data_IF_115854673334
#
_entry.id   IF_115854673334
#
_cell.length_a   1.000
_cell.length_b   1.000
_cell.length_c   1.000
_cell.angle_alpha   90.00
_cell.angle_beta   90.00
_cell.angle_gamma   90.00
#
_symmetry.space_group_name_H-M   'P 1'
#
loop_
_entity.id
_entity.type
_entity.pdbx_description
1 polymer ?
#
# COMPACT_ATOMS: atom_id res chain seq x y z
N UNK A 1 13.56 16.76 16.82
CA UNK A 1 12.55 16.96 18.04
C UNK A 1 11.37 17.34 18.30
N UNK A 2 10.25 16.99 18.29
CA UNK A 2 8.99 18.13 17.94
C UNK A 2 8.58 18.28 19.12
N UNK A 3 7.68 18.97 19.34
CA UNK A 3 6.10 18.75 20.54
C UNK A 3 5.01 18.60 19.86
N UNK A 4 4.48 17.62 20.51
CA UNK A 4 2.78 17.11 20.49
C UNK A 4 1.61 17.79 21.43
N UNK A 5 0.80 18.50 20.89
CA UNK A 5 -0.33 18.80 22.26
C UNK A 5 -1.22 17.94 21.50
N UNK A 6 -1.66 17.08 22.98
CA UNK A 6 -3.15 16.22 22.76
C UNK A 6 -4.16 17.14 23.17
N UNK A 7 -4.98 17.64 22.23
CA UNK A 7 -6.61 18.37 22.19
C UNK A 7 -7.60 18.01 23.12
N UNK A 8 -7.86 17.01 23.56
CA UNK A 8 -8.59 16.23 24.35
C UNK A 8 -8.16 16.49 25.96
N UNK A 9 -6.87 16.28 25.83
CA UNK A 9 -6.18 16.40 27.50
C UNK A 9 -5.40 17.51 27.86
N UNK A 10 -5.17 18.29 27.08
CA UNK A 10 -4.51 19.27 27.20
C UNK A 10 -2.86 19.14 27.43
N UNK A 11 -2.38 17.65 27.15
CA UNK A 11 -0.91 17.40 27.23
C UNK A 11 -0.24 17.76 26.57
N UNK A 12 1.24 18.29 26.89
CA UNK A 12 2.26 18.28 26.07
C UNK A 12 2.89 17.13 25.89
N UNK A 13 3.71 16.54 24.79
CA UNK A 13 4.71 15.96 24.86
C UNK A 13 5.78 15.81 23.89
N UNK A 14 7.27 15.70 24.57
CA UNK A 14 8.20 16.16 23.63
C UNK A 14 8.79 14.86 23.14
N UNK A 15 8.74 14.34 21.64
CA UNK A 15 9.17 13.26 20.90
C UNK A 15 10.36 14.02 20.95
N UNK A 16 11.23 12.34 20.73
CA UNK A 16 12.83 12.23 19.80
C UNK A 16 12.49 10.67 19.02
N UNK A 17 13.05 11.26 17.98
CA UNK A 17 13.35 10.43 17.15
C UNK A 17 14.90 10.51 15.91
N UNK A 18 15.45 9.27 16.27
CA UNK A 18 16.50 9.12 15.81
C UNK A 18 16.30 8.99 14.34
N UNK A 19 16.65 10.15 13.68
CA UNK A 19 16.62 10.51 11.61
C UNK A 19 17.13 9.18 11.20
N UNK A 20 18.69 8.86 11.47
CA UNK A 20 19.61 7.84 10.81
C UNK A 20 20.14 6.95 11.45
N UNK A 21 19.30 5.56 11.98
CA UNK A 21 19.50 4.62 12.30
C UNK A 21 20.74 3.36 12.01
N UNK A 22 21.65 3.86 11.50
CA UNK A 22 22.88 3.58 10.42
C UNK A 22 24.40 3.21 11.66
N UNK A 23 24.11 4.22 12.65
CA UNK A 23 24.97 4.24 13.69
C UNK A 23 24.57 3.45 14.76
N UNK A 24 23.31 3.00 15.21
CA UNK A 24 22.62 2.47 15.87
C UNK A 24 23.10 0.92 15.28
N UNK A 25 22.50 0.60 13.89
CA UNK A 25 22.66 -0.93 13.78
C UNK A 25 24.31 -1.61 13.93
N UNK A 26 25.43 -0.45 13.66
CA UNK A 26 27.11 -0.59 13.57
C UNK A 26 27.07 -1.02 15.08
N UNK A 27 26.27 0.02 16.36
CA UNK A 27 26.70 -0.12 17.45
C UNK A 27 26.32 -1.29 18.31
N UNK A 28 25.44 -1.67 18.10
CA UNK A 28 24.48 -2.52 18.41
C UNK A 28 24.34 -3.91 17.60
N UNK A 29 24.13 -3.85 16.41
CA UNK A 29 24.15 -5.48 15.25
C UNK A 29 25.45 -5.95 14.76
N UNK A 30 25.89 -4.90 13.94
CA UNK A 30 26.79 -5.05 12.40
C UNK A 30 28.15 -5.68 13.59
N UNK A 31 28.47 -4.93 14.45
CA UNK A 31 30.40 -5.02 15.10
C UNK A 31 29.82 -5.76 16.42
N UNK A 32 28.74 -6.23 16.85
CA UNK A 32 28.47 -7.16 18.06
C UNK A 32 28.08 -8.05 17.70
N UNK A 33 27.66 -9.03 16.65
CA UNK A 33 27.24 -10.34 16.51
C UNK A 33 28.20 -10.66 15.09
N UNK A 34 28.25 -12.10 14.93
CA UNK A 34 29.49 -13.02 14.05
C UNK A 34 28.90 -13.03 13.03
N UNK A 35 27.22 -12.68 13.21
CA UNK A 35 26.82 -12.71 11.20
C UNK A 35 24.98 -12.19 11.88
N UNK A 36 24.84 -11.92 10.84
CA UNK A 36 23.50 -11.13 10.66
C UNK A 36 22.78 -11.63 8.95
N UNK A 37 21.58 -12.27 9.13
CA UNK A 37 21.21 -12.15 8.45
C UNK A 37 19.89 -11.43 8.30
N UNK A 38 19.86 -10.18 7.07
CA UNK A 38 18.08 -9.66 6.84
C UNK A 38 17.64 -10.67 5.34
N UNK A 39 16.64 -10.22 6.09
CA UNK A 39 15.81 -11.26 5.09
C UNK A 39 13.99 -10.83 4.97
N UNK A 40 13.74 -10.39 3.74
CA UNK A 40 12.42 -9.80 2.99
C UNK A 40 12.05 -9.69 1.99
N UNK A 41 10.85 -9.78 1.22
CA UNK A 41 9.97 -9.84 0.30
C UNK A 41 10.81 -8.60 0.12
N UNK A 42 10.49 -7.70 0.12
CA UNK A 42 10.64 -6.38 -0.23
C UNK A 42 12.03 -4.97 0.40
N UNK A 43 13.24 -6.00 0.65
CA UNK A 43 14.29 -5.18 0.46
C UNK A 43 15.01 -4.02 -0.36
N UNK A 44 15.07 -4.60 -1.88
CA UNK A 44 15.25 -4.27 -2.91
C UNK A 44 14.12 -2.85 -3.36
N UNK A 45 14.50 -2.31 -4.13
CA UNK A 45 14.36 -1.18 -5.61
C UNK A 45 14.81 -0.81 -6.44
N UNK A 46 14.34 -1.09 -7.44
CA UNK A 46 14.61 -1.60 -8.74
C UNK A 46 15.99 -2.79 -8.92
N UNK A 47 15.74 -3.43 -8.09
CA UNK A 47 16.48 -4.76 -7.75
C UNK A 47 18.08 -4.38 -6.94
N UNK A 48 18.05 -3.00 -6.66
CA UNK A 48 19.32 -2.83 -6.18
C UNK A 48 19.12 -2.68 -4.48
N UNK A 49 20.41 -2.86 -3.32
CA UNK A 49 19.91 -2.46 -2.26
C UNK A 49 20.61 -1.75 -1.66
N UNK A 50 20.72 -0.41 -2.32
CA UNK A 50 21.56 0.78 -2.27
C UNK A 50 20.35 1.54 -1.02
N UNK A 51 19.70 1.71 -1.30
CA UNK A 51 18.46 2.47 -0.37
C UNK A 51 18.71 1.68 1.04
N UNK A 52 18.43 0.69 1.27
CA UNK A 52 18.77 -0.35 2.52
C UNK A 52 19.70 0.07 3.00
N UNK A 53 20.90 -0.41 2.66
CA UNK A 53 22.34 -0.30 2.84
C UNK A 53 22.82 1.17 3.37
N UNK A 54 22.71 2.31 2.09
CA UNK A 54 22.81 3.58 3.22
C UNK A 54 22.15 3.74 4.22
N UNK A 55 20.75 3.37 4.20
CA UNK A 55 20.29 3.65 5.67
C UNK A 55 20.30 2.82 6.90
N UNK A 56 21.09 2.19 6.63
CA UNK A 56 21.46 0.52 7.81
C UNK A 56 22.87 0.83 8.06
N UNK A 57 23.72 1.74 7.44
CA UNK A 57 25.25 1.58 7.28
C UNK A 57 25.82 0.35 7.10
N UNK A 58 25.03 -0.89 6.00
CA UNK A 58 25.08 -1.95 5.77
C UNK A 58 26.37 -1.72 4.30
N UNK A 59 27.27 -1.61 4.21
CA UNK A 59 27.96 -1.16 3.40
C UNK A 59 28.69 -2.65 3.15
N UNK A 60 29.22 -3.24 3.75
CA UNK A 60 30.24 -4.80 4.11
C UNK A 60 28.88 -5.73 3.42
N UNK A 61 27.41 -5.18 3.52
CA UNK A 61 26.40 -6.78 3.10
C UNK A 61 26.80 -7.46 1.99
N UNK A 62 26.91 -8.94 2.04
CA UNK A 62 26.43 -9.51 0.77
C UNK A 62 24.91 -9.73 0.59
N UNK A 63 24.61 -9.57 -1.07
CA UNK A 63 23.59 -9.37 -1.63
C UNK A 63 22.95 -10.32 -2.34
N UNK A 64 21.64 -10.72 -2.39
CA UNK A 64 21.30 -12.08 -2.66
C UNK A 64 19.89 -11.78 -3.11
N UNK A 65 19.62 -11.56 -4.40
CA UNK A 65 18.07 -11.50 -4.80
C UNK A 65 17.57 -12.89 -4.88
N UNK A 66 16.47 -13.10 -4.59
CA UNK A 66 15.63 -14.52 -4.95
C UNK A 66 14.23 -14.36 -5.81
N UNK A 67 14.33 -14.74 -6.67
CA UNK A 67 12.48 -14.54 -7.64
C UNK A 67 11.48 -15.32 -6.83
N UNK A 68 10.45 -14.64 -6.96
CA UNK A 68 9.24 -14.96 -6.21
C UNK A 68 9.18 -16.76 -6.82
N UNK A 69 8.69 -17.37 -5.88
CA UNK A 69 8.29 -18.97 -6.18
C UNK A 69 6.63 -19.23 -7.18
N UNK A 70 6.20 -17.59 -7.09
CA UNK A 70 4.61 -17.40 -7.76
C UNK A 70 4.84 -17.14 -9.47
N UNK A 71 3.76 -17.66 -9.90
CA UNK A 71 3.23 -17.34 -11.04
C UNK A 71 2.71 -15.82 -11.36
N UNK A 72 3.44 -14.61 -10.95
CA UNK A 72 2.34 -13.59 -10.62
C UNK A 72 1.69 -13.07 -12.46
N UNK A 73 2.25 -13.45 -13.20
CA UNK A 73 1.92 -13.45 -15.18
C UNK A 73 0.46 -13.85 -15.03
N UNK A 74 0.51 -14.78 -14.59
CA UNK A 74 -1.00 -15.99 -14.50
C UNK A 74 -1.91 -15.75 -13.28
N UNK A 75 -1.44 -15.04 -12.31
CA UNK A 75 -2.30 -15.30 -11.06
C UNK A 75 -2.82 -13.69 -10.82
N UNK A 76 -1.59 -13.06 -11.38
CA UNK A 76 -2.03 -11.01 -10.86
C UNK A 76 -2.42 -10.13 -12.05
N UNK A 77 -3.41 -9.68 -12.29
CA UNK A 77 -3.98 -8.54 -12.64
C UNK A 77 -3.98 -7.28 -12.48
N UNK A 78 -2.92 -6.25 -12.94
CA UNK A 78 -2.47 -5.12 -12.73
C UNK A 78 -3.36 -4.21 -13.37
N UNK A 79 -4.33 -3.49 -12.91
CA UNK A 79 -5.42 -2.47 -13.67
C UNK A 79 -4.80 -1.20 -13.32
N UNK A 80 -4.86 -0.51 -14.26
CA UNK A 80 -4.30 0.88 -13.84
C UNK A 80 -5.84 1.75 -14.83
N UNK A 81 -6.39 2.60 -13.45
CA UNK A 81 -7.59 3.79 -14.74
C UNK A 81 -6.93 4.93 -15.15
N UNK A 82 -6.63 4.51 -16.96
CA UNK A 82 -5.87 6.23 -17.40
C UNK A 82 -7.02 7.03 -17.10
N UNK A 83 -8.25 7.19 -16.76
CA UNK A 83 -9.32 8.40 -16.81
C UNK A 83 -9.73 8.51 -16.16
N UNK A 84 -9.16 8.29 -14.55
CA UNK A 84 -9.12 8.49 -13.38
C UNK A 84 -8.51 10.13 -13.02
N UNK A 85 -9.43 11.02 -12.26
CA UNK A 85 -8.74 12.67 -12.10
C UNK A 85 -7.74 12.53 -10.93
N UNK A 86 -6.75 13.12 -11.55
CA UNK A 86 -5.39 12.98 -10.44
C UNK A 86 -5.80 13.83 -8.92
N UNK A 87 -5.44 12.69 -8.48
CA UNK A 87 -5.38 13.47 -6.91
C UNK A 87 -5.40 14.44 -6.39
N UNK A 88 -4.75 15.62 -7.39
CA UNK A 88 -4.68 16.99 -7.26
C UNK A 88 -6.50 17.66 -7.43
N UNK A 89 -7.14 16.92 -8.12
CA UNK A 89 -8.49 17.61 -8.54
C UNK A 89 -9.02 16.22 -6.98
N UNK A 90 -9.33 16.80 -6.07
CA UNK A 90 -9.68 16.53 -4.51
C UNK A 90 -11.59 15.60 -4.60
N UNK A 91 -11.79 16.64 -5.17
CA UNK A 91 -13.33 16.33 -5.62
C UNK A 91 -13.51 15.48 -7.05
N UNK A 92 -12.86 15.51 -8.08
CA UNK A 92 -13.13 14.69 -8.77
C UNK A 92 -12.60 12.97 -8.77
N UNK A 93 -11.42 12.66 -8.08
CA UNK A 93 -11.18 11.69 -7.77
C UNK A 93 -11.54 11.31 -6.52
N UNK A 94 -12.33 11.95 -5.79
CA UNK A 94 -13.16 11.35 -4.57
C UNK A 94 -14.44 10.60 -4.87
N UNK A 95 -15.23 10.98 -6.01
CA UNK A 95 -16.45 10.30 -6.93
C UNK A 95 -15.77 8.94 -7.15
N UNK A 96 -14.69 9.23 -8.20
CA UNK A 96 -14.42 8.73 -9.50
C UNK A 96 -14.01 6.98 -8.16
N UNK A 97 -13.54 7.46 -7.28
CA UNK A 97 -12.88 6.21 -6.30
C UNK A 97 -14.49 5.93 -5.66
N UNK A 98 -15.57 6.20 -5.26
CA UNK A 98 -16.49 5.69 -4.66
C UNK A 98 -17.20 5.34 -5.84
N UNK A 99 -17.43 5.27 -7.06
CA UNK A 99 -17.85 5.30 -8.27
C UNK A 99 -17.40 3.42 -8.05
N UNK A 100 -15.64 3.70 -8.30
CA UNK A 100 -15.02 2.24 -8.57
C UNK A 100 -14.95 1.32 -7.99
N UNK A 101 -15.52 1.79 -6.42
CA UNK A 101 -15.20 0.60 -5.23
C UNK A 101 -16.93 -0.03 -5.32
N UNK A 102 -18.11 0.91 -5.67
CA UNK A 102 -19.18 0.37 -6.07
C UNK A 102 -19.10 -1.00 -7.20
N UNK A 103 -18.84 -0.17 -7.86
CA UNK A 103 -18.91 -0.96 -9.37
C UNK A 103 -18.13 -2.52 -9.12
N UNK A 104 -16.79 -2.41 -8.64
CA UNK A 104 -15.63 -3.81 -8.44
C UNK A 104 -16.21 -4.12 -7.44
N UNK A 105 -16.71 -3.59 -6.48
CA UNK A 105 -17.08 -4.83 -5.37
C UNK A 105 -18.31 -5.40 -5.82
N UNK A 106 -19.54 -4.76 -6.35
CA UNK A 106 -20.64 -5.80 -6.91
C UNK A 106 -20.05 -6.87 -7.68
N UNK A 107 -18.97 -6.56 -8.82
CA UNK A 107 -18.56 -7.57 -9.96
C UNK A 107 -17.73 -8.52 -9.05
N UNK A 108 -16.98 -8.50 -8.42
CA UNK A 108 -15.80 -9.65 -7.53
C UNK A 108 -16.56 -10.05 -6.51
N UNK A 109 -17.96 -9.43 -6.26
CA UNK A 109 -19.38 -10.31 -5.38
C UNK A 109 -18.29 -9.97 -3.33
N UNK A 110 -17.75 -8.63 -3.32
CA UNK A 110 -16.98 -8.55 -2.68
C UNK A 110 -15.52 -8.91 -2.23
N UNK A 111 -14.75 -9.47 -1.02
CA UNK A 111 -13.13 -9.75 -1.39
C UNK A 111 -12.00 -9.36 -1.45
N UNK A 112 -12.39 -7.52 -1.04
CA UNK A 112 -11.44 -6.48 -1.69
C UNK A 112 -11.34 -5.82 -0.30
N UNK A 113 -9.94 -5.30 -0.71
CA UNK A 113 -9.32 -4.42 0.23
C UNK A 113 -9.05 -3.01 -0.28
N UNK A 114 -9.32 -1.89 0.02
CA UNK A 114 -9.04 -0.56 -0.40
C UNK A 114 -7.91 -0.10 0.62
N UNK A 115 -7.32 0.28 -0.02
CA UNK A 115 -5.93 0.80 0.54
C UNK A 115 -6.04 2.47 0.63
N UNK A 116 -6.22 3.17 1.88
CA UNK A 116 -6.29 4.79 1.54
C UNK A 116 -4.95 5.72 2.36
N UNK A 117 -4.71 6.69 1.86
CA UNK A 117 -3.14 7.17 2.29
C UNK A 117 -3.62 8.20 3.39
N UNK A 118 -5.54 8.54 3.68
CA UNK A 118 -5.73 9.86 4.50
C UNK A 118 -7.20 9.07 5.44
N UNK A 119 -7.47 8.80 6.54
CA UNK A 119 -8.77 8.90 7.14
C UNK A 119 -9.78 9.89 6.85
N UNK A 120 -9.78 10.43 6.53
CA UNK A 120 -10.61 11.54 5.74
C UNK A 120 -11.37 11.10 4.71
N UNK A 121 -10.82 10.82 3.50
CA UNK A 121 -10.73 10.37 2.71
C UNK A 121 -11.52 8.69 2.48
N UNK A 122 -10.83 7.89 3.53
CA UNK A 122 -11.51 6.51 3.60
C UNK A 122 -12.86 6.73 4.34
N UNK A 123 -13.52 7.64 5.72
CA UNK A 123 -14.25 8.07 6.33
C UNK A 123 -15.35 8.49 5.11
N UNK A 124 -15.01 9.46 4.31
CA UNK A 124 -15.78 9.98 3.54
C UNK A 124 -16.78 8.85 2.18
N UNK A 125 -15.66 8.08 1.69
CA UNK A 125 -15.79 6.91 0.92
C UNK A 125 -16.70 5.79 1.56
N UNK A 126 -16.28 5.15 2.59
CA UNK A 126 -17.09 4.55 3.29
C UNK A 126 -18.27 4.74 3.66
N UNK A 127 -19.08 6.18 3.66
CA UNK A 127 -20.29 6.42 4.07
C UNK A 127 -21.13 6.36 2.47
N UNK A 128 -20.11 6.90 1.73
CA UNK A 128 -21.11 7.25 0.26
C UNK A 128 -20.97 5.58 -0.54
N UNK A 129 -19.83 4.85 0.25
CA UNK A 129 -20.65 3.53 -0.63
C UNK A 129 -21.52 2.27 0.08
N UNK A 130 -21.25 2.70 1.37
CA UNK A 130 -22.58 1.78 2.39
C UNK A 130 -23.72 1.69 1.77
N UNK A 131 -24.62 2.30 1.32
CA UNK A 131 -26.03 2.10 0.84
C UNK A 131 -25.95 1.37 -0.43
N UNK A 132 -25.35 1.64 -1.66
CA UNK A 132 -24.57 0.98 -2.15
C UNK A 132 -24.54 -0.58 -2.56
N UNK A 133 -23.22 -0.96 -1.42
CA UNK A 133 -23.15 -2.80 -1.28
C UNK A 133 -23.63 -2.56 -0.14
N UNK A 134 -24.79 -2.48 0.59
CA UNK A 134 -25.45 -3.31 1.44
C UNK A 134 -26.82 -3.54 0.49
N UNK A 135 -26.81 -2.96 -0.31
CA UNK A 135 -28.06 -3.22 -1.23
C UNK A 135 -27.88 -4.29 -2.19
N UNK A 136 -26.74 -4.53 -2.10
CA UNK A 136 -25.79 -6.13 -2.68
C UNK A 136 -25.45 -7.23 -1.90
N UNK A 137 -25.41 -6.83 -0.73
CA UNK A 137 -25.32 -7.69 0.45
C UNK A 137 -23.77 -7.98 0.51
N UNK A 138 -23.28 -6.66 0.58
CA UNK A 138 -21.62 -6.57 0.82
C UNK A 138 -21.82 -5.74 1.75
N UNK A 139 -21.37 -6.22 3.12
CA UNK A 139 -20.82 -5.18 4.09
C UNK A 139 -18.97 -4.91 4.00
N UNK A 140 -19.48 -3.89 4.86
CA UNK A 140 -17.95 -2.84 4.96
C UNK A 140 -17.17 -3.21 6.39
N UNK A 141 -16.39 -2.93 5.83
CA UNK A 141 -15.33 -2.62 7.53
C UNK A 141 -14.53 -1.69 7.23
N UNK A 142 -14.35 -0.75 8.01
CA UNK A 142 -13.44 0.30 7.70
C UNK A 142 -12.40 0.59 9.35
N UNK A 143 -10.96 0.79 9.08
CA UNK A 143 -10.20 1.12 9.99
C UNK A 143 -11.03 2.38 10.97
N UNK A 144 -11.62 2.20 12.10
CA UNK A 144 -11.97 3.56 12.97
C UNK A 144 -11.22 3.40 14.51
N UNK A 145 -11.22 4.36 15.47
CA UNK A 145 -10.58 4.22 16.33
C UNK A 145 -11.29 3.54 17.39
N UNK A 146 -10.58 2.22 17.46
CA UNK A 146 -11.03 0.93 18.66
C UNK A 146 -10.94 -0.41 18.45
N UNK A 147 -11.06 -0.60 17.35
CA UNK A 147 -10.52 -2.41 16.40
C UNK A 147 -9.02 -2.21 16.22
N UNK A 148 -8.52 -2.92 16.88
CA UNK A 148 -7.15 -3.47 15.96
C UNK A 148 -6.91 -3.88 14.71
N UNK A 149 -5.91 -3.36 13.36
CA UNK A 149 -6.42 -4.17 12.10
C UNK A 149 -6.29 -5.32 12.22
N UNK A 150 -5.28 -5.87 13.10
CA UNK A 150 -5.84 -7.64 13.42
C UNK A 150 -7.18 -8.21 13.08
N UNK A 151 -7.89 -7.30 14.39
CA UNK A 151 -9.45 -7.97 14.60
C UNK A 151 -10.19 -7.74 13.62
N UNK A 152 -9.85 -6.51 12.58
CA UNK A 152 -10.33 -5.98 11.77
C UNK A 152 -10.62 -7.08 10.71
N UNK A 153 -8.86 -7.31 10.68
CA UNK A 153 -8.97 -8.32 9.48
C UNK A 153 -9.58 -9.72 9.87
N UNK A 154 -9.42 -10.57 10.88
CA UNK A 154 -10.08 -11.74 10.88
C UNK A 154 -11.65 -11.84 10.94
N UNK A 155 -12.96 -10.39 11.19
CA UNK A 155 -13.88 -10.50 10.63
C UNK A 155 -13.86 -9.99 9.65
N UNK A 156 -12.77 -9.66 8.92
CA UNK A 156 -13.09 -9.35 7.39
C UNK A 156 -12.85 -10.88 6.31
N UNK A 157 -11.94 -11.83 6.66
CA UNK A 157 -11.66 -13.15 6.55
C UNK A 157 -12.95 -14.41 6.60
N UNK A 158 -13.49 -13.81 7.91
CA UNK A 158 -15.03 -14.92 8.23
C UNK A 158 -16.21 -14.22 7.20
N UNK A 159 -16.27 -13.30 6.54
CA UNK A 159 -17.03 -12.47 5.97
C UNK A 159 -16.83 -12.73 4.50
N UNK A 160 -17.77 -13.33 3.78
CA UNK A 160 -17.44 -14.00 2.39
C UNK A 160 -17.97 -12.49 1.22
N UNK A 161 -18.75 -12.06 2.20
CA UNK A 161 -18.87 -10.37 0.67
C UNK A 161 -18.65 -9.50 1.35
N UNK A 162 -17.35 -8.96 1.64
CA UNK A 162 -16.83 -8.32 2.51
C UNK A 162 -16.20 -6.87 1.76
N UNK A 163 -16.03 -5.67 1.88
CA UNK A 163 -15.32 -4.74 2.25
C UNK A 163 -14.32 -4.01 2.69
N UNK A 164 -13.32 -4.17 3.28
CA UNK A 164 -12.05 -3.84 3.41
C UNK A 164 -11.81 -2.26 3.19
N UNK A 165 -11.90 -1.29 3.97
CA UNK A 165 -11.08 0.35 3.74
C UNK A 165 -10.13 0.56 5.02
N UNK A 166 -9.07 0.29 4.34
CA UNK A 166 -7.85 0.40 5.40
C UNK A 166 -6.86 1.53 5.30
N UNK A 167 -5.92 2.04 6.60
CA UNK A 167 -5.35 3.10 5.69
C UNK A 167 -4.01 2.66 6.07
N UNK A 168 -2.74 3.30 6.46
CA UNK A 168 -1.63 2.99 7.01
C UNK A 168 -1.28 2.06 7.74
N UNK A 169 -1.78 1.66 8.50
CA UNK A 169 -1.53 0.09 9.27
C UNK A 169 -1.88 -1.58 8.25
N UNK A 170 -2.87 -1.09 7.01
CA UNK A 170 -3.07 -2.06 6.90
C UNK A 170 -2.00 -1.94 4.88
N UNK A 171 -1.14 -1.21 5.25
CA UNK A 171 -0.28 -1.22 4.48
C UNK A 171 1.20 -2.58 4.58
N UNK A 172 1.31 -2.40 6.23
CA UNK A 172 2.75 -2.88 6.65
C UNK A 172 1.49 -3.69 7.76
N UNK A 173 2.49 -5.39 7.45
CA UNK A 173 1.95 -5.87 8.93
C UNK A 173 0.83 -6.71 9.39
N UNK A 174 -0.04 -7.16 8.13
CA UNK A 174 -1.22 -7.92 8.52
C UNK A 174 -0.91 -8.93 6.87
N UNK A 175 -1.63 -9.79 7.29
CA UNK A 175 -1.14 -11.31 6.85
C UNK A 175 -2.65 -11.85 6.57
N UNK A 176 -2.95 -11.87 4.87
CA UNK A 176 -4.36 -12.14 4.64
C UNK A 176 -4.30 -12.77 3.41
N UNK A 177 -4.37 -14.20 3.95
CA UNK A 177 -4.15 -15.37 2.98
C UNK A 177 -5.51 -15.85 2.46
N UNK A 178 -5.14 -16.24 1.00
CA UNK A 178 -5.97 -17.03 0.19
C UNK A 178 -7.39 -16.23 0.06
N UNK A 179 -8.40 -16.80 -0.23
CA UNK A 179 -9.82 -17.01 -1.22
C UNK A 179 -10.30 -15.51 -0.54
N UNK A 180 -10.15 -14.68 1.11
CA UNK A 180 -10.99 -14.00 1.47
C UNK A 180 -10.54 -12.69 0.82
N UNK A 181 -9.31 -12.77 -0.09
CA UNK A 181 -9.08 -11.41 -0.49
C UNK A 181 -8.33 -11.19 -2.08
N UNK A 182 -9.14 -11.14 -3.03
CA UNK A 182 -9.42 -11.18 -4.45
C UNK A 182 -9.18 -10.09 -4.93
N UNK A 183 -9.25 -8.83 -4.35
CA UNK A 183 -8.94 -7.25 -5.33
C UNK A 183 -8.50 -6.77 -4.16
N UNK A 184 -7.14 -6.06 -4.61
CA UNK A 184 -6.40 -4.80 -3.89
C UNK A 184 -6.89 -3.91 -4.28
N UNK A 185 -6.64 -2.13 -4.49
CA UNK A 185 -7.47 -1.82 -4.87
C UNK A 185 -6.49 -0.29 -3.49
N UNK A 186 -5.96 0.21 -4.44
CA UNK A 186 -4.63 1.24 -4.29
C UNK A 186 -5.09 2.80 -4.87
N UNK A 187 -5.83 3.13 -3.69
CA UNK A 187 -6.56 4.27 -3.85
C UNK A 187 -5.47 5.58 -4.34
N UNK A 188 -4.48 5.59 -3.87
CA UNK A 188 -3.25 6.75 -4.38
C UNK A 188 -1.81 6.50 -4.18
N UNK A 189 -1.16 6.59 -4.38
CA UNK A 189 0.37 6.13 -4.48
C UNK A 189 0.67 6.22 -3.12
N UNK A 190 1.30 5.61 -2.00
CA UNK A 190 1.55 5.29 -0.66
C UNK A 190 2.84 6.45 -0.51
N UNK A 191 2.78 7.74 -1.11
CA UNK A 191 3.82 8.81 -0.66
C UNK A 191 3.32 9.31 1.06
N UNK A 192 4.65 9.55 1.61
CA UNK A 192 4.84 9.96 2.91
C UNK A 192 4.20 11.40 2.61
N UNK A 193 3.34 11.78 3.68
CA UNK A 193 2.72 13.25 4.27
C UNK A 193 4.03 13.89 4.38
N UNK A 194 4.20 15.30 3.85
CA UNK A 194 5.59 16.08 3.65
C UNK A 194 5.61 16.70 5.02
N UNK A 195 4.19 16.65 6.25
CA UNK A 195 3.74 17.86 6.86
C UNK A 195 4.88 16.79 8.37
N UNK A 196 4.52 15.57 8.16
CA UNK A 196 4.93 14.93 8.90
C UNK A 196 6.21 15.10 9.71
N UNK A 197 6.80 15.44 10.89
CA UNK A 197 7.92 16.06 11.49
C UNK A 197 9.27 15.12 11.29
N UNK A 198 8.66 13.66 11.31
CA UNK A 198 9.90 12.52 11.21
C UNK A 198 10.54 12.89 9.98
N UNK A 199 9.40 12.59 8.78
CA UNK A 199 9.87 12.95 7.06
C UNK A 199 10.37 13.96 6.80
N UNK A 200 9.69 15.26 7.24
CA UNK A 200 10.49 16.34 7.09
C UNK A 200 11.98 16.47 7.36
N UNK A 201 12.23 16.08 8.72
CA UNK A 201 13.78 16.33 9.37
C UNK A 201 14.75 15.07 8.32
N UNK A 202 13.90 14.18 8.28
CA UNK A 202 14.88 13.15 7.31
C UNK A 202 15.17 13.63 5.92
N UNK A 203 14.14 14.21 4.88
CA UNK A 203 14.10 15.21 4.03
C UNK A 203 15.05 15.68 3.88
N UNK A 204 15.42 16.67 4.69
CA UNK A 204 16.30 17.63 4.97
C UNK A 204 17.96 17.34 5.01
N UNK A 205 18.21 15.74 4.99
CA UNK A 205 19.33 15.01 4.58
C UNK A 205 19.89 14.78 3.18
N UNK A 206 19.19 15.00 2.32
CA UNK A 206 19.18 14.64 1.00
C UNK A 206 19.26 15.82 0.25
N UNK A 207 20.23 15.91 -0.82
CA UNK A 207 20.00 16.82 -1.86
C UNK A 207 18.83 17.03 -2.45
N UNK A 208 18.43 15.54 -2.99
CA UNK A 208 17.16 15.78 -3.53
C UNK A 208 16.30 14.15 -2.94
N UNK A 209 15.29 15.11 -1.90
CA UNK A 209 14.72 14.16 -0.92
C UNK A 209 13.39 13.48 -1.78
N UNK A 210 12.90 13.86 -2.92
CA UNK A 210 11.73 13.49 -3.70
C UNK A 210 12.57 11.95 -4.18
N UNK A 211 13.59 12.14 -5.01
CA UNK A 211 14.37 10.87 -5.79
C UNK A 211 14.86 9.93 -4.95
N UNK A 212 15.49 10.50 -3.65
CA UNK A 212 16.42 9.60 -2.90
C UNK A 212 16.33 9.40 -1.71
N UNK A 213 14.88 9.47 -1.33
CA UNK A 213 13.48 9.41 0.11
C UNK A 213 12.70 8.93 -0.20
N UNK A 214 11.35 10.15 -0.50
CA UNK A 214 10.48 10.19 -0.83
C UNK A 214 9.49 8.77 -1.78
N UNK A 215 10.25 9.16 -2.83
CA UNK A 215 9.87 7.67 -4.06
C UNK A 215 10.71 6.44 -3.76
N UNK A 216 11.74 6.18 -2.77
CA UNK A 216 11.89 4.59 -2.45
C UNK A 216 11.24 4.02 -1.74
N UNK A 217 10.73 5.08 -0.68
CA UNK A 217 9.80 4.43 0.55
C UNK A 217 8.13 4.55 0.25
N UNK A 218 7.62 5.15 -1.00
CA UNK A 218 7.04 4.93 -1.56
C UNK A 218 6.68 3.42 -2.40
N UNK A 219 7.75 3.39 -2.90
CA UNK A 219 7.77 2.27 -3.63
C UNK A 219 7.92 0.90 -2.93
N UNK A 220 8.73 0.80 -1.97
CA UNK A 220 8.96 0.06 -0.86
C UNK A 220 7.14 -0.51 -0.27
N UNK A 221 6.26 0.50 0.25
CA UNK A 221 5.09 0.37 0.62
C UNK A 221 4.15 -0.23 -0.55
N UNK A 222 4.23 0.52 -1.81
CA UNK A 222 3.44 -0.25 -2.40
C UNK A 222 3.86 -1.48 -2.99
N UNK A 223 4.78 -1.88 -2.87
CA UNK A 223 5.28 -3.62 -2.96
C UNK A 223 4.71 -4.57 -1.56
N UNK A 224 5.28 -3.81 -1.06
CA UNK A 224 4.57 -4.42 0.28
C UNK A 224 3.01 -4.78 0.12
N UNK A 225 2.14 -3.55 0.34
CA UNK A 225 0.84 -3.48 -0.64
C UNK A 225 0.59 -4.72 -1.55
N UNK A 226 1.04 -4.74 -2.49
CA UNK A 226 0.89 -5.62 -3.43
C UNK A 226 1.08 -7.09 -3.29
N UNK A 227 2.18 -7.33 -2.11
CA UNK A 227 2.49 -8.78 -1.77
C UNK A 227 1.16 -9.51 -1.08
N UNK A 228 0.29 -8.58 -0.57
CA UNK A 228 -1.25 -9.14 0.58
C UNK A 228 -1.77 -10.04 -0.41
N UNK A 229 -1.68 -9.53 -1.94
CA UNK A 229 -2.87 -10.15 -2.77
C UNK A 229 -2.49 -12.02 -3.53
N UNK A 230 -1.31 -12.08 -3.07
CA UNK A 230 -1.16 -13.30 -3.75
C UNK A 230 0.34 -13.80 -3.28
N UNK A 231 -0.66 -14.80 -1.94
CA UNK A 231 0.39 -15.47 -0.63
C UNK A 231 0.36 -16.94 -0.98
N UNK A 232 -0.19 -17.67 -2.15
CA UNK A 232 -0.30 -19.48 -2.37
C UNK A 232 -0.11 -19.49 -3.77
N UNK A 233 0.24 -20.31 -4.44
CA UNK A 233 0.60 -21.07 -5.72
C UNK A 233 -1.17 -20.87 -6.53
N UNK A 234 -2.09 -21.22 -6.14
CA UNK A 234 -3.36 -21.04 -6.44
C UNK A 234 -4.19 -19.98 -6.65
N UNK A 235 -3.39 -18.85 -5.26
CA UNK A 235 -4.34 -17.28 -5.42
C UNK A 235 -4.31 -16.84 -7.19
N UNK A 236 -5.79 -16.04 -7.29
CA UNK A 236 -5.46 -15.59 -8.37
C UNK A 236 -5.99 -13.89 -7.84
N UNK A 237 -5.66 -12.90 -8.18
CA UNK A 237 -6.20 -11.26 -7.77
C UNK A 237 -6.19 -10.28 -8.67
N UNK A 238 -6.72 -9.40 -8.38
CA UNK A 238 -6.81 -8.10 -9.18
C UNK A 238 -6.29 -7.07 -7.99
N UNK A 239 -5.35 -6.49 -9.22
CA UNK A 239 -4.72 -4.83 -7.95
C UNK A 239 -5.45 -3.72 -9.38
N UNK A 240 -6.29 -2.75 -9.10
CA UNK A 240 -6.52 -2.01 -8.94
C UNK A 240 -5.93 -0.39 -8.55
N UNK A 241 -4.94 0.33 -9.51
CA UNK A 241 -4.43 1.40 -9.15
C UNK A 241 -5.28 2.43 -9.67
N UNK A 242 -6.00 3.25 -8.83
CA UNK A 242 -6.70 4.43 -8.83
C UNK A 242 -6.06 5.74 -9.04
N UNK A 243 -4.73 5.72 -9.26
CA UNK A 243 -3.54 7.14 -8.88
C UNK A 243 -3.45 7.03 -10.56
N UNK A 244 -3.75 7.94 -11.21
CA UNK A 244 -3.28 8.54 -12.86
C UNK A 244 -1.98 8.80 -12.90
N UNK A 245 -1.17 9.12 -11.81
CA UNK A 245 0.02 9.27 -11.50
C UNK A 245 1.32 8.78 -11.84
N UNK A 246 0.68 7.34 -12.04
CA UNK A 246 1.91 5.92 -12.45
C UNK A 246 1.77 6.08 -13.56
N UNK A 247 0.77 6.89 -14.26
CA UNK A 247 1.09 6.94 -15.63
C UNK A 247 1.67 7.94 -16.70
N UNK A 248 1.28 9.53 -15.54
CA UNK A 248 1.57 10.64 -16.17
C UNK A 248 2.81 11.06 -15.48
N UNK A 249 3.02 10.91 -14.68
CA UNK A 249 4.64 11.22 -14.22
C UNK A 249 5.69 10.39 -14.34
N UNK A 250 6.63 10.76 -14.67
CA UNK A 250 8.36 9.94 -15.01
C UNK A 250 8.56 8.98 -14.19
N UNK A 251 8.09 9.61 -12.83
CA UNK A 251 8.36 8.62 -11.80
C UNK A 251 7.11 7.19 -11.82
N UNK A 252 6.16 7.17 -12.31
CA UNK A 252 5.30 6.21 -12.66
C UNK A 252 5.78 5.12 -12.83
N UNK A 253 6.87 4.85 -14.05
CA UNK A 253 7.47 3.83 -13.96
C UNK A 253 8.05 2.91 -13.07
N UNK A 254 8.52 3.35 -12.09
CA UNK A 254 9.14 3.05 -11.26
C UNK A 254 8.53 2.08 -10.49
N UNK A 255 6.98 2.14 -9.86
CA UNK A 255 6.19 1.68 -9.32
C UNK A 255 5.83 0.07 -10.10
N UNK A 256 5.63 0.10 -11.45
CA UNK A 256 5.14 -0.77 -12.15
C UNK A 256 6.81 -1.97 -12.29
N UNK A 257 7.31 -0.86 -12.48
CA UNK A 257 8.72 -1.76 -12.66
C UNK A 257 9.62 -2.64 -11.28
N UNK A 258 9.17 -2.47 -10.61
CA UNK A 258 8.94 -2.42 -8.94
C UNK A 258 8.45 -3.64 -9.07
N UNK A 259 7.11 -3.77 -9.67
CA UNK A 259 6.38 -5.19 -9.26
C UNK A 259 6.98 -6.45 -9.66
N UNK A 260 6.51 -7.59 -9.48
CA UNK A 260 7.15 -8.69 -10.14
C UNK A 260 5.95 -8.86 -11.96
N UNK A 261 6.76 -9.82 -12.55
CA UNK A 261 6.19 -9.92 -14.24
C UNK A 261 4.77 -10.29 -13.51
N UNK A 262 3.57 -9.00 -14.06
CA UNK A 262 2.17 -9.42 -13.97
C UNK A 262 1.46 -9.07 -15.30
N UNK A 263 0.52 -9.78 -15.41
CA UNK A 263 -0.66 -8.99 -16.32
C UNK A 263 -0.48 -7.81 -16.33
N UNK A 264 -0.53 -7.03 -17.03
CA UNK A 264 -0.57 -5.68 -16.95
C UNK A 264 -1.50 -4.74 -18.18
N UNK A 265 -2.64 -3.94 -17.46
CA UNK A 265 -4.13 -3.51 -18.59
C UNK A 265 -4.32 -1.71 -17.80
N UNK A 266 -3.91 -1.14 -18.88
CA UNK A 266 -4.41 0.02 -18.97
C UNK A 266 -5.74 0.50 -19.67
N UNK A 267 -6.84 1.05 -19.27
CA UNK A 267 -7.96 0.87 -19.41
C UNK A 267 -8.98 2.45 -18.83
N UNK A 268 -9.77 2.38 -19.12
CA UNK A 268 -11.44 3.23 -18.74
C UNK A 268 -11.29 2.90 -17.58
N UNK A 269 -12.18 3.79 -16.56
CA UNK A 269 -12.30 3.50 -15.17
C UNK A 269 -13.58 2.41 -15.15
N UNK A 270 -14.51 2.87 -16.43
CA UNK A 270 -15.92 2.25 -16.16
C UNK A 270 -15.67 0.22 -17.30
N UNK A 271 -14.46 0.11 -17.59
CA UNK A 271 -13.98 -1.30 -17.90
C UNK A 271 -13.46 -1.56 -16.67
N UNK A 272 -13.18 -1.06 -15.42
CA UNK A 272 -12.39 -1.79 -14.50
C UNK A 272 -13.65 -3.24 -13.72
N UNK A 273 -14.49 -3.12 -13.65
CA UNK A 273 -15.61 -4.26 -12.92
C UNK A 273 -15.47 -5.29 -13.69
N UNK A 274 -15.85 -5.21 -15.41
CA UNK A 274 -15.73 -6.74 -16.10
C UNK A 274 -15.12 -7.16 -16.41
N UNK A 275 -13.49 -6.51 -16.47
CA UNK A 275 -12.45 -6.97 -16.94
C UNK A 275 -11.72 -8.00 -15.28
N UNK A 276 -12.19 -7.30 -14.05
CA UNK A 276 -11.53 -8.14 -12.91
C UNK A 276 -12.61 -9.06 -12.27
N UNK A 277 -13.67 -9.49 -12.67
CA UNK A 277 -14.85 -10.28 -13.21
C UNK A 277 -14.19 -11.51 -13.87
N UNK A 278 -13.83 -11.20 -15.12
CA UNK A 278 -13.07 -12.25 -16.03
C UNK A 278 -12.33 -12.90 -15.89
N UNK A 279 -11.51 -11.51 -15.09
CA UNK A 279 -9.46 -12.28 -14.44
C UNK A 279 -10.24 -13.38 -13.41
N UNK A 280 -11.06 -12.96 -12.40
CA UNK A 280 -10.85 -13.93 -11.13
C UNK A 280 -12.34 -15.00 -11.51
N UNK A 281 -12.67 -15.90 -13.28
CA UNK A 281 -14.07 -15.78 -13.03
C UNK A 281 -15.03 -16.27 -12.70
N UNK A 282 -15.60 -14.75 -12.46
CA UNK A 282 -17.00 -14.80 -11.47
C UNK A 282 -17.98 -14.42 -12.86
#
# INVERSE_FOLDING_TARGET
>A
YWVELDPLQGRLSLQVAPLQIGNLMEKYLWHQKASVVLTSATLTTHGEFDYLRNRLSAYEADELILGSPFDYENAALVYVARDIPEPTDAHGHQRATEDALIHLAKATGGRMLALFTSYAQLQKTARAIEGPLASADITIYQQGEGASPSALLDVFKETPRAVLLGTRAFWEGVDVPGEALSVLVIVKLPFDVPSDPIISARAESFDDPFNEYNLPEAILRFRQGFGRLIRTQTDRGVVAVLDRRILSKQYGKFFLESLPKCTFVEGPLANLPDRAARWLGL
#
